data_IF_954290281879
#
_entry.id   IF_954290281879
#
_cell.length_a   1.000
_cell.length_b   1.000
_cell.length_c   1.000
_cell.angle_alpha   90.00
_cell.angle_beta   90.00
_cell.angle_gamma   90.00
#
_symmetry.space_group_name_H-M   'P 1'
#
loop_
_entity.id
_entity.type
_entity.pdbx_description
1 polymer ?
#
# COMPACT_ATOMS: atom_id res chain seq x y z
N UNK A 1 14.39 17.41 -4.91
CA UNK A 1 15.24 16.62 -4.48
C UNK A 1 14.69 15.57 -3.12
N UNK A 2 14.06 15.11 -3.63
CA UNK A 2 13.28 14.05 -2.77
C UNK A 2 14.54 12.83 -2.27
N UNK A 3 15.12 12.96 -1.05
CA UNK A 3 15.88 12.04 -0.51
C UNK A 3 15.35 10.80 -0.23
N UNK A 4 15.31 9.76 -1.82
CA UNK A 4 14.86 8.43 -1.52
C UNK A 4 15.77 7.81 -0.70
N UNK A 5 14.78 7.76 0.59
CA UNK A 5 15.53 6.79 1.98
C UNK A 5 15.72 5.39 0.85
N UNK A 6 17.28 5.14 1.26
CA UNK A 6 17.62 3.89 0.77
C UNK A 6 16.74 2.75 1.17
N UNK A 7 16.22 2.17 -0.05
CA UNK A 7 15.69 0.77 0.79
C UNK A 7 16.72 -0.27 1.07
N UNK A 8 16.25 -1.03 1.93
CA UNK A 8 17.11 -1.32 3.16
C UNK A 8 17.58 -2.83 1.97
N UNK A 9 18.51 -2.71 1.79
CA UNK A 9 19.40 -3.86 0.53
C UNK A 9 18.54 -4.93 0.95
N UNK A 10 18.74 -5.86 0.33
CA UNK A 10 18.15 -7.26 0.48
C UNK A 10 18.57 -7.99 1.19
N UNK A 11 20.09 -8.17 1.41
CA UNK A 11 20.61 -8.49 2.26
C UNK A 11 20.98 -8.64 3.50
N UNK A 12 20.15 -7.00 3.82
CA UNK A 12 20.01 -6.69 5.29
C UNK A 12 18.35 -7.39 5.58
N UNK A 13 17.37 -8.04 5.36
CA UNK A 13 16.15 -8.72 5.77
C UNK A 13 16.85 -10.13 5.90
N UNK A 14 17.67 -10.43 4.40
CA UNK A 14 18.08 -11.78 4.76
C UNK A 14 18.76 -11.88 5.98
N UNK A 15 20.17 -11.19 6.54
CA UNK A 15 20.80 -11.14 7.89
C UNK A 15 19.83 -11.12 9.15
N UNK A 16 19.18 -10.58 8.98
CA UNK A 16 17.96 -10.29 10.20
C UNK A 16 17.20 -11.87 10.71
N UNK A 17 16.79 -12.76 8.97
CA UNK A 17 15.99 -13.89 9.13
C UNK A 17 17.00 -15.09 9.35
N UNK A 18 18.33 -14.73 9.15
CA UNK A 18 19.02 -16.38 9.46
C UNK A 18 19.56 -15.87 11.24
N UNK A 19 19.71 -14.32 11.79
CA UNK A 19 19.85 -14.47 13.43
C UNK A 19 18.67 -14.79 14.26
N UNK A 20 17.16 -14.59 13.49
CA UNK A 20 16.08 -15.06 14.23
C UNK A 20 16.03 -16.52 13.75
N UNK A 21 16.16 -17.27 12.92
CA UNK A 21 16.36 -18.66 12.98
C UNK A 21 17.85 -19.19 13.57
N UNK A 22 18.60 -18.97 13.49
CA UNK A 22 19.21 -19.27 14.67
C UNK A 22 19.12 -19.38 16.01
N UNK A 23 18.25 -18.10 16.41
CA UNK A 23 18.15 -18.21 17.94
C UNK A 23 16.53 -19.03 18.47
N UNK A 24 15.98 -19.09 17.34
CA UNK A 24 14.94 -20.12 17.51
C UNK A 24 14.95 -21.36 17.64
N UNK A 25 16.16 -21.51 16.86
CA UNK A 25 16.39 -23.13 16.58
C UNK A 25 17.25 -23.72 18.28
N UNK A 26 18.11 -22.27 18.38
CA UNK A 26 18.45 -22.72 19.93
C UNK A 26 18.10 -23.15 21.08
N UNK A 27 16.92 -21.97 21.11
CA UNK A 27 16.04 -22.05 22.24
C UNK A 27 14.84 -23.78 22.13
N UNK A 28 14.94 -23.77 20.71
CA UNK A 28 14.14 -24.84 20.84
C UNK A 28 14.78 -26.24 21.49
N UNK A 29 15.92 -26.58 20.87
CA UNK A 29 17.02 -27.51 20.89
C UNK A 29 16.86 -27.50 22.66
N UNK A 30 17.21 -26.60 23.28
CA UNK A 30 17.39 -26.47 24.88
C UNK A 30 16.07 -26.84 25.68
N UNK A 31 14.67 -26.29 25.06
CA UNK A 31 13.09 -26.92 25.68
C UNK A 31 13.26 -28.23 25.69
N UNK A 32 13.43 -28.80 24.25
CA UNK A 32 13.16 -30.35 24.25
C UNK A 32 14.01 -31.33 24.70
N UNK A 33 15.12 -30.72 25.12
CA UNK A 33 16.31 -31.21 25.91
C UNK A 33 15.78 -31.35 27.44
N UNK A 34 14.61 -30.50 27.76
CA UNK A 34 14.21 -30.21 29.63
C UNK A 34 13.07 -31.25 29.60
N UNK A 35 12.35 -31.49 28.48
CA UNK A 35 10.76 -32.24 28.72
C UNK A 35 10.59 -33.53 28.42
N UNK A 36 11.82 -34.17 28.36
CA UNK A 36 11.87 -35.61 27.76
C UNK A 36 11.13 -36.86 27.91
N UNK A 37 10.97 -37.44 26.92
CA UNK A 37 9.82 -38.63 26.44
C UNK A 37 9.00 -39.17 27.71
N UNK A 38 8.27 -38.62 28.29
CA UNK A 38 6.93 -39.14 28.84
C UNK A 38 5.55 -39.40 28.38
N UNK A 39 5.45 -40.05 26.88
CA UNK A 39 4.47 -39.89 26.57
C UNK A 39 2.72 -39.81 27.05
N UNK A 40 2.64 -40.55 28.22
CA UNK A 40 1.39 -39.96 28.78
C UNK A 40 0.83 -38.87 29.97
N UNK A 41 2.10 -38.06 29.44
CA UNK A 41 1.21 -36.49 29.67
C UNK A 41 0.52 -35.52 28.73
N UNK A 42 -0.84 -35.56 29.31
CA UNK A 42 -1.42 -34.40 28.06
C UNK A 42 -0.80 -33.26 28.00
N UNK A 43 0.48 -32.82 28.66
CA UNK A 43 1.13 -31.59 28.28
C UNK A 43 2.17 -31.95 26.69
N UNK A 44 2.49 -33.34 26.88
CA UNK A 44 3.25 -33.99 25.85
C UNK A 44 2.07 -33.52 24.20
N UNK A 45 1.08 -33.49 24.25
CA UNK A 45 0.18 -33.26 22.98
C UNK A 45 0.10 -32.07 22.70
N UNK A 46 0.54 -30.77 23.72
CA UNK A 46 0.13 -29.23 23.47
C UNK A 46 1.94 -28.94 23.13
N UNK A 47 2.52 -29.69 23.79
CA UNK A 47 3.97 -29.40 22.91
C UNK A 47 4.34 -29.97 21.34
N UNK A 48 3.66 -30.78 21.31
CA UNK A 48 4.23 -31.47 19.34
C UNK A 48 3.43 -30.83 19.14
N UNK A 49 1.69 -30.19 19.35
CA UNK A 49 0.68 -29.39 18.43
C UNK A 49 2.19 -28.08 18.22
N UNK A 50 2.40 -27.29 19.21
CA UNK A 50 3.30 -26.22 19.19
C UNK A 50 4.43 -26.34 17.63
N UNK A 51 4.75 -27.78 18.45
CA UNK A 51 6.17 -28.33 17.43
C UNK A 51 6.18 -28.05 15.82
N UNK A 52 4.64 -28.73 15.73
CA UNK A 52 4.16 -28.58 14.02
C UNK A 52 3.66 -27.13 13.81
N UNK A 53 3.32 -27.04 14.81
CA UNK A 53 3.53 -24.98 14.29
C UNK A 53 4.43 -24.12 14.42
N UNK A 54 5.64 -24.18 14.66
CA UNK A 54 6.36 -23.73 14.51
C UNK A 54 7.19 -24.66 13.58
N UNK A 55 7.32 -25.50 13.09
CA UNK A 55 7.50 -25.64 11.74
C UNK A 55 6.68 -25.23 10.79
N UNK A 56 5.75 -25.64 10.79
CA UNK A 56 4.58 -24.45 9.56
C UNK A 56 5.32 -23.74 9.52
N UNK A 57 5.39 -22.65 10.65
CA UNK A 57 5.58 -21.28 9.83
C UNK A 57 7.09 -20.76 10.18
N UNK A 58 8.19 -21.55 9.91
CA UNK A 58 9.37 -22.06 9.73
C UNK A 58 9.49 -22.15 7.94
N UNK A 59 8.94 -23.14 7.32
CA UNK A 59 8.69 -23.29 6.42
C UNK A 59 8.12 -22.30 5.27
N UNK A 60 6.98 -21.59 5.96
CA UNK A 60 6.04 -20.50 5.59
C UNK A 60 7.11 -19.41 5.47
N UNK A 61 8.43 -19.27 7.15
CA UNK A 61 9.06 -18.33 6.33
C UNK A 61 10.67 -18.21 5.34
N UNK A 62 10.46 -19.47 4.91
CA UNK A 62 11.51 -19.89 4.09
C UNK A 62 11.06 -19.69 2.60
N UNK A 63 9.47 -19.50 2.52
CA UNK A 63 8.71 -19.19 1.11
C UNK A 63 8.80 -17.75 1.47
N UNK A 64 8.50 -16.92 2.22
CA UNK A 64 8.57 -15.68 2.34
C UNK A 64 9.48 -14.66 1.27
N UNK A 65 11.37 -15.09 1.69
CA UNK A 65 12.10 -14.34 0.36
C UNK A 65 11.53 -13.84 -0.82
N UNK A 66 11.02 -15.31 -1.51
CA UNK A 66 11.09 -15.69 -2.91
C UNK A 66 9.40 -14.75 -3.05
N UNK A 67 8.42 -15.20 -2.55
CA UNK A 67 7.16 -14.03 -2.58
C UNK A 67 8.13 -12.46 -2.63
N UNK A 68 8.62 -12.34 -1.59
CA UNK A 68 9.29 -11.10 -1.65
C UNK A 68 10.02 -10.63 -3.35
N UNK A 69 10.62 -11.27 -3.49
CA UNK A 69 11.60 -11.46 -4.61
C UNK A 69 10.44 -10.86 -6.09
N UNK A 70 9.83 -12.00 -6.33
CA UNK A 70 8.92 -11.76 -6.95
C UNK A 70 8.07 -10.79 -7.01
N UNK A 71 7.36 -10.18 -5.80
CA UNK A 71 6.52 -8.75 -5.82
C UNK A 71 7.50 -7.53 -6.21
N UNK A 72 8.54 -7.46 -5.86
CA UNK A 72 9.48 -6.55 -6.05
C UNK A 72 9.82 -6.26 -7.70
N UNK A 73 10.12 -7.71 -8.26
CA UNK A 73 10.49 -8.11 -9.72
C UNK A 73 9.18 -7.13 -10.16
N UNK A 74 7.70 -7.31 -9.89
CA UNK A 74 6.97 -7.32 -10.06
C UNK A 74 6.42 -5.41 -10.63
N UNK A 75 6.71 -5.24 -9.45
CA UNK A 75 6.85 -3.58 -8.99
C UNK A 75 7.49 -3.11 -9.51
N UNK A 76 8.96 -3.53 -10.27
CA UNK A 76 10.06 -3.01 -10.96
C UNK A 76 9.39 -2.85 -12.35
N UNK A 77 8.70 -3.71 -12.71
CA UNK A 77 8.46 -3.94 -14.54
C UNK A 77 6.67 -2.96 -14.46
N UNK A 78 6.16 -2.71 -12.98
CA UNK A 78 5.14 -1.44 -13.10
C UNK A 78 5.94 -0.34 -13.51
N UNK A 79 6.34 0.06 -12.67
CA UNK A 79 7.70 1.30 -12.34
C UNK A 79 8.25 1.43 -13.76
N UNK A 80 8.62 0.51 -14.69
CA UNK A 80 9.11 0.68 -15.67
C UNK A 80 8.07 0.91 -16.98
N UNK A 81 6.42 0.57 -16.39
CA UNK A 81 5.96 0.89 -17.38
C UNK A 81 4.87 2.28 -17.30
N UNK A 82 5.20 2.65 -15.72
CA UNK A 82 4.36 3.99 -15.33
C UNK A 82 5.25 4.75 -15.06
N UNK A 83 6.40 4.66 -16.11
CA UNK A 83 7.24 5.74 -16.67
C UNK A 83 7.16 6.61 -17.78
N UNK A 84 6.18 5.98 -18.43
CA UNK A 84 5.53 6.55 -19.48
C UNK A 84 4.76 7.86 -18.76
N UNK A 85 3.90 7.30 -18.01
CA UNK A 85 2.75 8.81 -17.48
C UNK A 85 3.49 9.55 -16.71
N UNK A 86 4.86 9.42 -15.64
CA UNK A 86 5.68 9.99 -15.63
C UNK A 86 6.45 10.96 -16.27
N UNK A 87 6.65 10.59 -17.37
CA UNK A 87 6.76 11.29 -18.19
C UNK A 87 6.18 12.35 -19.07
N UNK A 88 4.68 12.55 -18.67
CA UNK A 88 3.85 13.85 -19.30
C UNK A 88 3.88 15.45 -18.90
N UNK A 89 3.75 16.20 -19.36
CA UNK A 89 3.71 17.51 -19.09
C UNK A 89 2.99 17.54 -17.37
N UNK A 90 3.50 18.44 -17.26
CA UNK A 90 2.59 18.75 -15.36
C UNK A 90 1.05 19.28 -16.10
N UNK A 91 1.34 19.59 -17.28
CA UNK A 91 -0.10 20.57 -17.88
C UNK A 91 -1.19 19.36 -18.28
N UNK A 92 -1.03 18.30 -19.17
CA UNK A 92 -1.60 17.05 -19.67
C UNK A 92 -2.09 16.36 -18.37
N UNK A 93 -1.00 16.79 -17.29
CA UNK A 93 -1.97 15.51 -15.98
C UNK A 93 -2.60 15.99 -15.17
N UNK A 94 -2.79 17.49 -14.80
CA UNK A 94 -3.99 18.94 -14.62
C UNK A 94 -4.95 18.41 -15.54
N UNK A 95 -5.13 18.55 -16.51
CA UNK A 95 -6.18 18.20 -17.34
C UNK A 95 -7.22 16.90 -16.87
N UNK A 96 -5.95 15.72 -17.14
CA UNK A 96 -6.44 14.58 -16.63
C UNK A 96 -7.06 14.21 -15.42
N UNK A 97 -6.50 14.89 -14.49
CA UNK A 97 -7.18 14.58 -13.00
C UNK A 97 -8.62 15.83 -12.91
N UNK A 98 -8.47 16.72 -13.65
CA UNK A 98 -9.36 18.00 -13.46
C UNK A 98 -10.38 16.83 -14.23
N UNK A 99 -10.59 16.06 -15.51
CA UNK A 99 -11.52 14.98 -16.27
C UNK A 99 -11.83 14.01 -14.88
N UNK A 100 -10.72 13.27 -14.57
CA UNK A 100 -11.14 11.97 -13.38
C UNK A 100 -11.78 12.10 -12.25
N UNK A 101 -11.46 13.68 -11.62
CA UNK A 101 -12.40 14.15 -10.81
C UNK A 101 -13.66 14.54 -10.85
N UNK A 102 -13.82 14.98 -12.09
CA UNK A 102 -15.28 15.35 -12.37
C UNK A 102 -16.59 14.02 -12.56
N UNK A 103 -17.48 14.35 -11.88
CA UNK A 103 -18.05 13.30 -12.29
C UNK A 103 -19.25 13.22 -13.37
N UNK A 104 -18.10 13.60 -14.39
CA UNK A 104 -18.91 12.47 -15.67
C UNK A 104 -20.00 11.43 -16.07
N UNK A 105 -19.03 10.59 -14.97
CA UNK A 105 -19.59 9.34 -14.74
C UNK A 105 -21.28 9.28 -14.26
N UNK A 106 -21.27 10.46 -13.67
CA UNK A 106 -23.03 10.56 -12.91
C UNK A 106 -24.15 11.01 -14.11
N UNK A 107 -23.45 11.66 -14.85
CA UNK A 107 -24.49 12.15 -15.90
C UNK A 107 -24.91 11.00 -16.47
N UNK A 108 -23.72 9.44 -16.69
CA UNK A 108 -24.35 8.31 -17.61
C UNK A 108 -25.01 7.15 -16.32
N UNK A 109 -24.70 7.43 -15.18
CA UNK A 109 -24.82 6.67 -13.98
C UNK A 109 -26.51 7.90 -13.27
N UNK A 110 -27.82 8.49 -13.73
CA UNK A 110 -28.58 9.10 -13.34
C UNK A 110 -29.34 8.54 -12.38
N UNK A 111 -29.52 7.24 -11.89
CA UNK A 111 -30.14 6.20 -11.06
C UNK A 111 -29.86 6.02 -9.80
N UNK A 112 -28.47 6.18 -9.19
CA UNK A 112 -27.62 6.06 -7.36
C UNK A 112 -27.78 7.40 -7.21
N UNK A 113 -28.92 7.42 -5.75
CA UNK A 113 -28.67 7.82 -4.91
C UNK A 113 -27.77 7.84 -3.79
N UNK A 114 -26.34 7.89 -4.03
CA UNK A 114 -25.46 7.82 -2.99
C UNK A 114 -25.19 8.78 -2.77
N UNK A 115 -24.29 8.44 -1.55
CA UNK A 115 -23.73 10.06 -0.87
C UNK A 115 -23.08 10.74 -1.65
N UNK A 116 -23.06 11.80 -2.45
CA UNK A 116 -22.33 13.15 -2.83
C UNK A 116 -20.79 12.27 -2.58
N UNK A 117 -20.17 12.00 -3.37
CA UNK A 117 -19.01 11.95 -4.14
C UNK A 117 -18.41 12.99 -4.51
N UNK A 118 -17.90 13.33 -3.63
CA UNK A 118 -17.10 14.52 -3.20
C UNK A 118 -16.08 14.43 -4.11
N UNK A 119 -15.32 15.61 -4.53
CA UNK A 119 -14.87 15.81 -5.80
C UNK A 119 -13.30 16.02 -5.56
N UNK A 120 -12.98 16.33 -3.90
CA UNK A 120 -12.28 16.65 -3.37
C UNK A 120 -11.48 15.07 -2.90
N UNK A 121 -12.33 14.26 -2.45
CA UNK A 121 -12.30 12.77 -2.01
C UNK A 121 -11.71 11.85 -3.23
N UNK A 122 -12.29 12.11 -4.62
CA UNK A 122 -11.55 12.06 -5.82
C UNK A 122 -9.55 12.40 -6.04
N UNK A 123 -10.19 13.67 -5.81
CA UNK A 123 -8.90 14.08 -5.60
C UNK A 123 -7.79 13.42 -4.86
N UNK A 124 -8.30 13.27 -3.62
CA UNK A 124 -7.06 12.51 -2.34
C UNK A 124 -6.89 11.32 -2.84
N UNK A 125 -7.77 10.53 -3.52
CA UNK A 125 -7.34 9.22 -4.22
C UNK A 125 -6.12 9.53 -5.52
N UNK A 126 -6.29 10.14 -6.05
CA UNK A 126 -5.56 10.60 -7.04
C UNK A 126 -4.22 11.06 -6.43
N UNK A 127 -3.95 11.72 -5.37
CA UNK A 127 -2.58 11.93 -4.54
C UNK A 127 -1.95 11.12 -3.81
N UNK A 128 -2.60 9.64 -3.71
CA UNK A 128 -2.44 8.43 -3.97
C UNK A 128 -1.49 7.53 -4.16
N UNK A 129 -1.38 8.16 -5.39
CA UNK A 129 -0.94 7.02 -6.70
C UNK A 129 0.90 6.99 -6.24
N UNK A 130 0.93 8.23 -6.75
CA UNK A 130 2.54 8.61 -6.30
C UNK A 130 2.75 10.24 -5.67
N UNK A 131 3.99 10.13 -5.30
CA UNK A 131 4.04 11.18 -4.89
C UNK A 131 4.49 12.89 -6.04
N UNK A 132 4.41 12.64 -6.95
CA UNK A 132 4.63 13.50 -8.48
C UNK A 132 3.25 14.04 -8.58
N UNK A 133 2.08 13.38 -8.26
CA UNK A 133 0.87 13.08 -8.64
C UNK A 133 0.32 13.94 -7.07
N UNK A 134 0.51 13.90 -6.06
CA UNK A 134 0.20 14.66 -4.84
C UNK A 134 0.91 16.24 -5.18
N UNK A 135 2.23 16.55 -5.43
CA UNK A 135 2.73 17.31 -5.35
C UNK A 135 2.08 18.12 -7.00
N UNK A 136 1.21 17.76 -7.59
CA UNK A 136 1.20 18.39 -8.73
C UNK A 136 -0.39 18.82 -8.15
N UNK A 137 -1.53 18.13 -7.30
CA UNK A 137 -2.25 18.19 -6.63
C UNK A 137 -2.51 19.43 -6.19
N UNK A 138 -1.35 19.64 -5.48
CA UNK A 138 -1.31 20.44 -4.36
C UNK A 138 -0.74 21.93 -4.66
N UNK A 139 0.31 21.87 -5.87
CA UNK A 139 0.72 23.35 -6.06
C UNK A 139 0.17 23.16 -7.52
N UNK A 140 -1.55 22.79 -7.90
CA UNK A 140 -2.44 23.40 -8.80
C UNK A 140 -3.34 23.83 -7.93
N UNK A 141 -3.50 24.96 -7.75
CA UNK A 141 -4.97 26.07 -7.15
C UNK A 141 -6.34 25.62 -7.97
N UNK A 142 -5.84 25.34 -9.54
CA UNK A 142 -7.24 25.16 -10.31
C UNK A 142 -7.89 23.81 -10.29
N UNK A 143 -6.80 22.83 -9.43
CA UNK A 143 -7.83 21.73 -9.13
C UNK A 143 -8.43 21.86 -7.68
N UNK A 144 -8.21 22.34 -6.46
CA UNK A 144 -9.15 22.68 -5.29
C UNK A 144 -9.80 24.01 -5.74
N UNK A 145 -9.72 24.98 -6.51
CA UNK A 145 -10.42 26.23 -6.52
C UNK A 145 -11.71 26.14 -7.00
N UNK A 146 -11.97 24.66 -7.37
CA UNK A 146 -13.56 24.72 -8.00
C UNK A 146 -14.49 24.27 -6.70
N UNK A 147 -14.51 25.73 -6.52
CA UNK A 147 -15.77 26.05 -5.10
C UNK A 147 -17.16 25.96 -6.35
N UNK A 148 -17.97 24.67 -5.96
CA UNK A 148 -19.01 24.26 -6.93
C UNK A 148 -19.54 25.12 -6.05
N UNK A 149 -20.77 26.29 -6.42
CA UNK A 149 -21.38 27.22 -5.63
C UNK A 149 -22.46 26.07 -5.88
N UNK A 150 -23.28 25.30 -5.18
CA UNK A 150 -24.52 24.77 -4.98
C UNK A 150 -25.42 25.65 -5.36
N UNK A 151 -25.73 26.33 -6.28
CA UNK A 151 -27.11 27.09 -6.46
C UNK A 151 -28.11 26.29 -6.51
N UNK A 152 -28.89 25.50 -5.10
CA UNK A 152 -29.96 25.03 -5.54
C UNK A 152 -30.46 26.00 -5.86
N UNK A 153 -30.90 27.86 -4.83
CA UNK A 153 -31.73 28.73 -5.35
C UNK A 153 -30.77 30.18 -5.34
N UNK A 154 -30.79 30.61 -6.64
CA UNK A 154 -30.82 32.37 -6.79
C UNK A 154 -29.59 32.82 -6.53
N UNK A 155 -29.08 33.86 -7.85
CA UNK A 155 -28.44 34.92 -7.75
C UNK A 155 -26.78 35.09 -7.24
N UNK A 156 -25.89 35.90 -8.16
CA UNK A 156 -25.30 36.56 -7.95
C UNK A 156 -23.47 36.21 -8.23
N UNK A 157 -22.77 36.40 -8.85
CA UNK A 157 -21.13 36.05 -9.31
C UNK A 157 -20.77 36.71 -8.89
N UNK A 158 -20.29 37.02 -7.86
CA UNK A 158 -18.86 37.52 -7.19
C UNK A 158 -17.38 37.31 -7.50
N UNK A 159 -17.14 37.83 -8.44
CA UNK A 159 -15.23 37.40 -8.78
C UNK A 159 -14.24 38.02 -7.44
N UNK A 160 -14.18 36.93 -6.85
CA UNK A 160 -13.13 37.25 -6.08
C UNK A 160 -11.77 37.29 -6.48
N UNK A 161 -10.89 38.51 -6.01
CA UNK A 161 -9.46 39.02 -6.77
C UNK A 161 -8.57 38.27 -5.56
#
# INVERSE_FOLDING_TARGET
MSDLGEEPSVGVVEDIYDVLQRNISKRWVTLTQQFGDNDTDPRSYEFRRMDHEIESLLMAGQCLPAKISTRVKYLKELRKKSSVLLQFPVELLVQVFSLASRNTWDEIIKEAPGPSDDYASRLHVLAQVCTRWRTIIEDTPELWSLVTFGSKNSSTIAALR
#
